data_IF_570016571362
#
_entry.id   IF_570016571362
#
_cell.length_a   1.000
_cell.length_b   1.000
_cell.length_c   1.000
_cell.angle_alpha   90.00
_cell.angle_beta   90.00
_cell.angle_gamma   90.00
#
_symmetry.space_group_name_H-M   'P 1'
#
loop_
_entity.id
_entity.type
_entity.pdbx_description
1 polymer ?
#
# COMPACT_ATOMS: atom_id res chain seq x y z
N UNK A 1 -19.69 -26.94 27.48
CA UNK A 1 -18.26 -25.81 27.51
C UNK A 1 -17.78 -26.97 26.84
N UNK A 2 -17.22 -28.02 26.97
CA UNK A 2 -16.26 -29.23 26.65
C UNK A 2 -16.52 -29.45 24.92
N UNK A 3 -18.29 -29.87 24.65
CA UNK A 3 -18.68 -30.12 24.14
C UNK A 3 -18.91 -29.00 22.64
N UNK A 4 -18.79 -27.77 23.24
CA UNK A 4 -18.97 -25.97 22.15
C UNK A 4 -17.21 -26.33 21.74
N UNK A 5 -16.17 -26.56 22.30
CA UNK A 5 -15.38 -26.68 21.83
C UNK A 5 -14.56 -27.46 21.16
N UNK A 6 -14.96 -28.61 20.92
CA UNK A 6 -15.08 -29.99 20.23
C UNK A 6 -16.22 -29.53 18.92
N UNK A 7 -17.01 -29.12 19.04
CA UNK A 7 -17.96 -29.10 18.01
C UNK A 7 -16.94 -27.41 17.06
N UNK A 8 -16.30 -26.81 17.63
CA UNK A 8 -15.82 -25.68 16.42
C UNK A 8 -14.21 -26.22 16.58
N UNK A 9 -13.62 -27.16 16.79
CA UNK A 9 -12.31 -27.66 16.14
C UNK A 9 -11.11 -27.13 17.44
N UNK A 10 -11.82 -27.38 18.48
CA UNK A 10 -10.79 -26.40 19.18
C UNK A 10 -9.80 -27.47 20.15
N UNK A 11 -10.74 -28.34 19.83
CA UNK A 11 -10.18 -29.74 21.42
C UNK A 11 -10.77 -30.65 20.26
N UNK A 12 -9.94 -31.87 20.43
CA UNK A 12 -10.47 -33.35 20.29
C UNK A 12 -11.30 -33.75 20.59
N UNK A 13 -12.17 -35.06 20.75
CA UNK A 13 -13.15 -36.12 21.37
C UNK A 13 -12.21 -36.44 22.98
N UNK A 14 -10.61 -36.55 22.71
CA UNK A 14 -10.11 -36.75 24.13
C UNK A 14 -9.72 -35.49 24.87
N UNK A 15 -10.27 -34.25 24.81
CA UNK A 15 -10.24 -33.10 25.27
C UNK A 15 -8.71 -32.47 25.00
N UNK A 16 -8.01 -32.83 24.08
CA UNK A 16 -6.59 -32.36 23.39
C UNK A 16 -6.86 -31.36 22.19
N UNK A 17 -5.78 -30.20 22.64
CA UNK A 17 -6.15 -28.74 21.41
C UNK A 17 -5.31 -29.74 20.02
N UNK A 18 -6.64 -29.14 19.09
CA UNK A 18 -6.34 -29.61 17.37
C UNK A 18 -5.04 -28.41 17.30
N UNK A 19 -4.71 -28.66 16.20
CA UNK A 19 -3.56 -27.68 15.72
C UNK A 19 -4.35 -26.09 15.52
N UNK A 20 -5.62 -25.68 15.59
CA UNK A 20 -6.24 -24.60 15.62
C UNK A 20 -6.79 -24.18 16.88
N UNK A 21 -6.34 -25.46 18.30
CA UNK A 21 -6.66 -24.81 19.28
C UNK A 21 -5.46 -24.19 19.66
N UNK A 22 -4.32 -24.86 19.65
CA UNK A 22 -2.79 -24.33 19.81
C UNK A 22 -2.77 -23.08 19.61
N UNK A 23 -3.08 -22.77 18.48
CA UNK A 23 -3.09 -21.09 17.83
C UNK A 23 -4.13 -20.22 18.56
N UNK A 24 -5.09 -20.39 19.07
CA UNK A 24 -6.25 -20.20 20.00
C UNK A 24 -6.07 -19.64 21.22
N UNK A 25 -4.66 -21.07 21.70
CA UNK A 25 -4.35 -20.55 23.52
C UNK A 25 -3.65 -19.53 23.73
N UNK A 26 -3.82 -18.69 24.94
CA UNK A 26 -3.07 -17.51 25.16
C UNK A 26 -1.68 -17.37 25.23
N UNK A 27 -0.95 -19.26 25.60
CA UNK A 27 0.47 -19.63 25.72
C UNK A 27 0.35 -20.74 24.38
N UNK A 28 0.68 -19.87 23.28
CA UNK A 28 0.41 -21.07 22.21
C UNK A 28 1.77 -22.16 22.10
N UNK A 29 2.17 -23.12 21.97
CA UNK A 29 3.10 -23.88 21.54
C UNK A 29 3.77 -24.06 20.17
N UNK A 30 3.30 -23.35 19.36
CA UNK A 30 3.32 -23.31 17.87
C UNK A 30 4.33 -22.17 18.02
N UNK A 31 5.59 -21.97 18.58
CA UNK A 31 6.62 -21.21 18.38
C UNK A 31 6.95 -20.26 17.05
N UNK A 32 6.59 -20.68 16.17
CA UNK A 32 6.70 -19.86 14.82
C UNK A 32 5.26 -19.05 14.77
N UNK A 33 4.22 -19.01 15.63
CA UNK A 33 3.02 -18.35 15.32
C UNK A 33 3.49 -16.93 16.14
N UNK A 34 4.14 -16.36 15.51
CA UNK A 34 4.99 -14.57 15.68
C UNK A 34 4.18 -13.94 14.67
N UNK A 35 4.68 -12.69 15.08
CA UNK A 35 4.40 -11.33 14.02
C UNK A 35 5.12 -10.43 14.11
N UNK A 36 6.46 -10.18 13.72
CA UNK A 36 6.93 -9.07 14.33
C UNK A 36 7.02 -7.61 13.15
N UNK A 37 6.82 -6.40 13.99
CA UNK A 37 6.08 -5.48 13.48
C UNK A 37 7.15 -4.32 13.57
N UNK A 38 7.85 -3.97 12.61
CA UNK A 38 8.69 -2.62 12.50
C UNK A 38 8.30 -1.32 11.64
N UNK A 39 8.73 -0.76 12.26
CA UNK A 39 8.33 1.01 11.67
C UNK A 39 9.54 1.51 11.26
N UNK A 40 10.26 1.39 10.37
CA UNK A 40 11.45 1.88 9.82
C UNK A 40 11.23 3.35 9.14
N UNK A 41 12.60 3.61 9.60
CA UNK A 41 12.73 5.43 9.15
C UNK A 41 13.19 5.38 7.63
N UNK A 42 12.44 5.75 6.96
CA UNK A 42 12.89 6.25 5.29
C UNK A 42 11.97 5.23 4.56
N UNK A 43 12.67 4.37 3.48
CA UNK A 43 11.56 4.00 2.43
C UNK A 43 12.53 2.52 2.49
N UNK A 44 13.39 2.10 3.09
CA UNK A 44 13.70 1.04 3.09
C UNK A 44 14.53 0.51 4.40
N UNK A 45 15.34 -1.06 4.78
CA UNK A 45 15.63 -1.32 5.99
C UNK A 45 17.36 -1.20 6.01
N UNK A 46 17.86 -0.08 5.24
CA UNK A 46 19.38 -0.12 4.59
C UNK A 46 20.14 -0.14 5.63
N UNK A 47 19.85 0.07 7.30
CA UNK A 47 20.85 0.76 8.22
C UNK A 47 20.36 -0.56 9.32
N UNK A 48 19.53 -1.04 9.13
CA UNK A 48 19.00 -2.30 10.03
C UNK A 48 17.85 -2.02 11.14
N UNK A 49 18.00 -2.34 12.31
CA UNK A 49 16.85 -2.51 13.36
C UNK A 49 17.66 -0.95 14.23
N UNK A 50 18.69 -0.86 13.76
CA UNK A 50 18.95 0.66 14.51
C UNK A 50 18.70 2.04 14.25
N UNK A 51 17.75 1.97 13.07
CA UNK A 51 17.12 2.77 12.33
C UNK A 51 15.58 2.97 12.48
N UNK A 52 15.26 1.81 13.30
CA UNK A 52 14.01 1.53 13.49
C UNK A 52 13.05 2.77 14.27
N UNK A 53 12.29 3.02 13.95
CA UNK A 53 11.43 4.40 14.94
C UNK A 53 10.47 3.23 15.93
N UNK A 54 10.29 2.35 15.50
CA UNK A 54 9.23 1.60 16.47
C UNK A 54 9.22 -0.17 16.12
N UNK A 55 9.08 -0.82 17.21
CA UNK A 55 9.50 -2.47 16.68
C UNK A 55 9.23 -3.15 17.55
N UNK A 56 8.26 -4.03 17.42
CA UNK A 56 7.50 -5.13 18.83
C UNK A 56 7.66 -6.52 17.82
N UNK A 57 7.33 -7.65 18.32
CA UNK A 57 7.12 -9.10 18.54
C UNK A 57 6.00 -9.61 19.17
N UNK A 58 5.19 -9.94 18.34
CA UNK A 58 3.71 -10.99 18.92
C UNK A 58 3.53 -12.16 18.91
N UNK A 59 3.47 -12.28 19.83
CA UNK A 59 3.53 -13.57 20.38
C UNK A 59 1.97 -14.12 21.17
N UNK A 60 1.60 -15.38 21.15
CA UNK A 60 0.74 -15.97 22.38
C UNK A 60 -0.52 -16.22 21.30
N UNK A 61 -2.23 -15.91 21.88
CA UNK A 61 -3.26 -15.88 20.96
C UNK A 61 -3.32 -15.18 19.85
N UNK A 62 -3.64 -15.89 18.53
CA UNK A 62 -3.58 -14.82 17.18
C UNK A 62 -4.73 -14.05 16.98
N UNK A 63 -5.69 -13.68 17.93
CA UNK A 63 -6.36 -13.23 17.91
C UNK A 63 -6.14 -11.73 18.44
N UNK A 64 -5.31 -12.53 19.47
CA UNK A 64 -4.32 -11.10 20.40
C UNK A 64 -3.33 -10.23 19.30
N UNK A 65 -2.71 -11.57 18.72
CA UNK A 65 -1.62 -10.79 18.05
C UNK A 65 -2.14 -9.97 16.88
N UNK A 66 -3.60 -10.45 16.21
CA UNK A 66 -4.26 -9.37 14.95
C UNK A 66 -4.75 -8.19 15.97
N UNK A 67 -4.91 -8.06 16.94
CA UNK A 67 -5.68 -7.15 17.20
C UNK A 67 -4.59 -5.83 17.73
N UNK A 68 -3.19 -6.40 18.42
CA UNK A 68 -2.22 -5.59 18.01
C UNK A 68 -1.50 -5.37 17.53
N UNK A 69 -1.34 -6.19 16.06
CA UNK A 69 -0.87 -5.60 15.18
C UNK A 69 -1.35 -4.39 14.48
N UNK A 70 -2.97 -4.96 14.45
CA UNK A 70 -3.45 -3.60 14.06
C UNK A 70 -3.56 -2.46 14.59
N UNK A 71 -3.49 -2.56 15.72
CA UNK A 71 -3.00 -1.38 16.91
C UNK A 71 -1.74 -1.03 16.55
N UNK A 72 -0.49 -1.79 16.18
CA UNK A 72 0.73 -0.97 15.71
C UNK A 72 -0.01 -0.28 14.41
N UNK A 73 -0.19 -1.05 13.29
CA UNK A 73 0.14 0.01 12.41
C UNK A 73 -1.14 1.45 12.34
N UNK A 74 -2.05 1.32 13.11
CA UNK A 74 -2.99 2.49 13.66
C UNK A 74 -2.13 3.43 14.86
N UNK A 75 -0.95 3.33 15.26
CA UNK A 75 0.01 3.81 16.23
C UNK A 75 0.71 4.37 15.19
N UNK A 76 1.12 3.75 14.53
CA UNK A 76 2.21 4.52 13.62
C UNK A 76 2.06 5.26 12.59
N UNK A 77 0.77 5.26 12.24
CA UNK A 77 0.18 5.91 11.57
C UNK A 77 -0.37 7.29 11.86
N UNK A 78 -0.33 8.28 10.23
CA UNK A 78 -1.00 9.41 10.66
C UNK A 78 -2.27 9.36 9.92
N UNK A 79 -3.54 10.31 10.73
CA UNK A 79 -4.64 10.56 9.58
C UNK A 79 -4.69 12.37 9.87
N UNK A 80 -4.51 12.54 8.62
CA UNK A 80 -4.95 13.96 8.30
C UNK A 80 -6.69 14.17 8.01
N UNK A 81 -6.81 15.22 8.88
CA UNK A 81 -8.13 15.28 9.36
C UNK A 81 -8.35 17.27 9.23
N UNK A 82 -9.76 17.04 8.23
CA UNK A 82 -10.53 18.40 7.88
C UNK A 82 -11.40 18.78 8.31
N UNK A 83 -12.11 19.53 8.49
CA UNK A 83 -13.58 20.18 8.92
C UNK A 83 -14.19 20.80 7.48
N UNK A 84 -15.25 20.10 7.05
CA UNK A 84 -16.04 20.52 6.29
C UNK A 84 -17.10 21.20 7.03
N UNK A 85 -18.22 21.91 6.13
CA UNK A 85 -18.96 22.48 6.78
C UNK A 85 -20.26 22.19 7.71
N UNK A 86 -20.60 20.89 7.61
CA UNK A 86 -21.08 20.15 8.82
C UNK A 86 -20.31 18.24 9.60
N UNK A 87 -19.59 18.41 8.47
CA UNK A 87 -18.73 16.91 9.36
C UNK A 87 -17.37 17.49 9.17
N UNK A 88 -16.67 16.39 9.66
CA UNK A 88 -15.28 16.10 9.75
C UNK A 88 -15.33 14.74 8.89
N UNK A 89 -13.88 15.46 7.61
CA UNK A 89 -13.36 14.21 6.93
C UNK A 89 -11.99 13.79 7.29
N UNK A 90 -11.64 12.54 6.95
CA UNK A 90 -10.62 12.14 7.64
C UNK A 90 -9.53 11.44 6.40
N UNK A 91 -8.49 11.23 6.45
CA UNK A 91 -7.61 11.01 5.39
C UNK A 91 -6.52 10.11 5.82
N UNK A 92 -6.99 8.71 6.08
CA UNK A 92 -5.55 7.79 6.92
C UNK A 92 -4.54 7.40 5.87
N UNK A 93 -2.91 7.09 6.38
CA UNK A 93 -2.14 6.52 5.78
C UNK A 93 -2.87 5.38 4.81
N UNK A 94 -3.49 4.54 5.80
CA UNK A 94 -3.74 3.47 5.10
C UNK A 94 -5.26 3.02 5.11
N UNK A 95 -6.26 2.74 4.79
CA UNK A 95 -8.21 2.29 4.88
C UNK A 95 -7.65 1.06 6.07
N UNK A 96 -8.14 1.13 7.59
CA UNK A 96 -8.13 0.76 8.60
C UNK A 96 -8.62 -0.76 8.23
N UNK A 97 -9.66 -0.72 7.45
CA UNK A 97 -10.46 -1.88 6.82
C UNK A 97 -9.09 -2.97 5.69
N UNK A 98 -8.49 -2.21 5.26
CA UNK A 98 -7.56 -2.66 4.05
C UNK A 98 -6.25 -3.33 5.25
N UNK A 99 -6.32 -2.84 6.46
CA UNK A 99 -4.78 -3.33 6.89
C UNK A 99 -5.44 -4.50 8.06
N UNK A 100 -6.54 -4.35 8.65
CA UNK A 100 -7.18 -5.56 9.17
C UNK A 100 -7.64 -6.42 8.75
N UNK A 101 -8.09 -6.68 7.26
CA UNK A 101 -8.11 -7.80 6.44
C UNK A 101 -6.86 -8.38 5.54
N UNK A 102 -5.68 -7.58 5.34
CA UNK A 102 -4.60 -7.97 5.48
C UNK A 102 -3.99 -8.46 5.83
N UNK A 103 -3.80 -8.25 7.48
CA UNK A 103 -3.21 -8.89 8.48
C UNK A 103 -4.16 -10.15 9.18
N UNK A 104 -5.57 -10.16 8.88
CA UNK A 104 -6.07 -11.28 9.10
C UNK A 104 -6.12 -12.36 8.55
N UNK A 105 -5.51 -11.77 6.82
CA UNK A 105 -5.51 -12.82 5.25
C UNK A 105 -3.86 -13.79 5.98
N UNK A 106 -3.38 -12.72 6.52
CA UNK A 106 -1.70 -13.27 6.82
C UNK A 106 -1.70 -14.51 7.62
N UNK A 107 -2.55 -14.29 8.86
CA UNK A 107 -2.71 -15.07 9.93
C UNK A 107 -3.49 -16.84 9.32
N UNK A 108 -4.31 -16.37 8.89
CA UNK A 108 -5.26 -17.46 8.39
C UNK A 108 -4.75 -18.43 7.12
N UNK A 109 -3.96 -17.78 6.16
CA UNK A 109 -3.62 -18.20 4.98
C UNK A 109 -1.94 -18.81 5.47
N UNK A 110 -1.26 -18.32 6.76
CA UNK A 110 0.18 -18.84 7.29
C UNK A 110 0.20 -20.44 7.06
N UNK A 111 1.10 -20.52 6.65
CA UNK A 111 1.80 -22.15 6.66
C UNK A 111 2.73 -22.15 7.99
N UNK A 112 1.91 -22.56 8.43
CA UNK A 112 2.62 -23.22 9.98
C UNK A 112 3.24 -23.88 10.29
N UNK A 113 3.44 -24.96 9.08
CA UNK A 113 4.68 -25.84 8.69
C UNK A 113 5.78 -25.67 8.68
N UNK A 114 6.00 -24.33 7.98
CA UNK A 114 7.22 -23.50 7.62
C UNK A 114 7.59 -22.59 9.06
N UNK A 115 8.88 -23.80 9.46
CA UNK A 115 9.72 -23.23 10.82
C UNK A 115 10.66 -22.06 10.24
N UNK A 116 11.17 -21.30 11.27
CA UNK A 116 12.13 -20.24 11.30
C UNK A 116 11.67 -19.36 10.44
N UNK A 117 10.44 -19.22 9.76
CA UNK A 117 9.98 -17.75 8.88
C UNK A 117 8.64 -17.52 9.75
N UNK A 118 8.57 -16.14 10.09
CA UNK A 118 6.93 -15.83 11.10
C UNK A 118 6.44 -14.90 9.78
N UNK A 119 5.49 -14.17 10.57
CA UNK A 119 4.59 -13.12 9.52
C UNK A 119 5.81 -11.71 9.68
N UNK A 120 6.07 -10.81 8.87
CA UNK A 120 6.62 -9.53 9.56
C UNK A 120 5.24 -8.55 8.99
N UNK A 121 5.30 -7.51 9.04
CA UNK A 121 4.18 -6.44 9.18
C UNK A 121 5.28 -4.60 9.04
N UNK A 122 6.31 -4.86 8.03
CA UNK A 122 7.45 -3.48 7.80
C UNK A 122 6.53 -2.39 6.95
N UNK A 123 6.64 -1.28 7.97
CA UNK A 123 5.95 -0.18 8.06
C UNK A 123 7.14 0.69 7.54
N UNK A 124 7.11 1.52 6.04
CA UNK A 124 7.66 2.57 5.74
C UNK A 124 7.42 4.24 5.51
N UNK A 125 7.90 4.75 4.86
CA UNK A 125 7.27 6.14 4.73
C UNK A 125 6.10 6.51 3.75
N UNK A 126 6.48 5.63 3.20
CA UNK A 126 5.35 5.25 1.41
C UNK A 126 4.74 3.94 1.27
N UNK A 127 4.80 2.88 2.08
CA UNK A 127 4.27 2.09 2.55
C UNK A 127 3.85 1.13 3.67
N UNK A 128 3.11 -0.09 3.76
CA UNK A 128 3.17 -1.16 4.33
C UNK A 128 3.25 -2.09 4.38
N UNK A 129 4.21 -3.09 4.23
CA UNK A 129 4.58 -4.58 3.44
C UNK A 129 4.15 -5.68 4.75
N UNK A 130 3.01 -6.74 3.97
CA UNK A 130 2.92 -7.79 5.10
C UNK A 130 3.04 -9.11 4.50
N UNK A 131 4.30 -9.38 4.87
CA UNK A 131 4.77 -10.71 4.75
C UNK A 131 4.35 -12.01 5.39
N UNK A 132 3.86 -12.87 4.57
CA UNK A 132 3.12 -14.05 5.44
C UNK A 132 3.61 -15.14 4.66
N UNK A 133 4.65 -16.65 5.62
CA UNK A 133 5.08 -17.70 5.19
C UNK A 133 4.01 -18.30 4.38
N UNK A 134 4.28 -19.04 3.35
CA UNK A 134 2.92 -19.51 2.59
C UNK A 134 2.64 -19.24 1.15
N UNK A 135 3.15 -19.62 -0.04
CA UNK A 135 2.00 -19.25 -1.18
C UNK A 135 1.04 -19.85 -1.02
N UNK A 136 0.15 -19.44 -2.23
CA UNK A 136 -0.43 -20.22 -2.56
C UNK A 136 -1.02 -21.67 -2.73
N UNK A 137 -2.44 -21.91 -2.06
CA UNK A 137 -2.68 -23.13 -1.83
C UNK A 137 -2.94 -24.09 -3.12
N UNK A 138 -3.11 -23.80 -4.29
CA UNK A 138 -2.91 -24.28 -5.77
C UNK A 138 -1.83 -24.25 -6.60
N UNK A 139 -0.59 -23.65 -6.26
CA UNK A 139 0.50 -23.24 -6.87
C UNK A 139 0.54 -22.13 -7.81
N UNK A 140 -0.06 -21.72 -7.74
CA UNK A 140 -0.73 -20.42 -8.54
C UNK A 140 0.35 -19.34 -8.34
N UNK A 141 0.82 -18.13 -8.86
CA UNK A 141 1.22 -17.48 -8.99
C UNK A 141 -0.18 -15.84 -8.60
N UNK A 142 -0.03 -14.73 -7.67
CA UNK A 142 -1.41 -14.47 -7.36
C UNK A 142 -1.25 -13.08 -8.72
N UNK A 143 0.30 -12.96 -8.71
CA UNK A 143 0.12 -11.50 -9.98
C UNK A 143 0.31 -11.99 -11.20
N UNK A 144 -0.01 -13.35 -11.71
CA UNK A 144 -1.12 -13.83 -12.96
C UNK A 144 -2.33 -13.94 -12.94
N UNK A 145 -2.68 -13.89 -11.77
CA UNK A 145 -4.35 -13.44 -11.40
C UNK A 145 -5.23 -12.45 -11.14
N UNK A 146 -6.16 -12.22 -11.49
CA UNK A 146 -7.02 -11.12 -11.19
C UNK A 146 -7.46 -10.95 -9.84
N UNK A 147 -6.98 -10.30 -8.78
CA UNK A 147 -7.52 -10.45 -7.58
C UNK A 147 -8.81 -10.34 -6.66
N UNK A 148 -9.34 -9.75 -7.71
CA UNK A 148 -10.64 -9.41 -7.61
C UNK A 148 -11.51 -10.60 -8.07
N UNK A 149 -11.40 -11.33 -8.43
CA UNK A 149 -11.92 -12.79 -8.66
C UNK A 149 -11.70 -14.21 -8.71
N UNK A 150 -10.49 -14.17 -7.70
CA UNK A 150 -9.63 -15.12 -7.11
C UNK A 150 -10.41 -15.66 -6.22
N UNK A 151 -10.54 -17.26 -5.73
CA UNK A 151 -11.41 -17.80 -5.37
C UNK A 151 -10.46 -18.17 -4.11
N UNK A 152 -11.42 -17.57 -3.15
CA UNK A 152 -10.44 -18.25 -1.54
C UNK A 152 -10.51 -19.82 -1.60
N UNK A 153 -9.34 -20.31 -1.39
CA UNK A 153 -8.43 -21.55 -1.18
C UNK A 153 -7.93 -21.47 0.37
N UNK A 154 -8.55 -22.16 1.51
CA UNK A 154 -8.04 -21.76 2.94
C UNK A 154 -6.94 -22.77 3.44
N UNK A 155 -5.93 -22.44 4.14
CA UNK A 155 -4.73 -22.84 4.06
C UNK A 155 -4.85 -23.82 5.80
N UNK A 156 -5.83 -23.02 6.50
CA UNK A 156 -6.33 -23.52 8.28
C UNK A 156 -7.72 -22.84 8.05
N UNK A 157 -8.72 -24.13 7.44
CA UNK A 157 -9.89 -23.74 7.76
C UNK A 157 -10.80 -23.63 8.83
N UNK A 158 -10.44 -24.33 9.78
CA UNK A 158 -11.05 -24.12 11.70
C UNK A 158 -10.53 -22.58 11.98
N UNK A 159 -9.30 -22.56 11.88
CA UNK A 159 -8.99 -21.03 12.27
C UNK A 159 -9.99 -19.96 11.05
N UNK A 160 -9.81 -19.86 10.17
CA UNK A 160 -10.91 -19.29 8.98
C UNK A 160 -12.32 -18.89 9.68
N UNK A 161 -12.63 -20.11 10.21
CA UNK A 161 -14.26 -20.48 10.72
C UNK A 161 -14.18 -19.35 11.72
N UNK A 162 -13.29 -19.61 13.11
CA UNK A 162 -13.03 -19.06 13.84
C UNK A 162 -13.11 -17.81 14.21
N UNK A 163 -12.44 -17.09 13.10
CA UNK A 163 -12.06 -15.47 12.66
C UNK A 163 -13.61 -14.76 12.09
N UNK A 164 -14.29 -16.40 11.07
CA UNK A 164 -15.74 -15.45 10.70
C UNK A 164 -16.73 -15.18 11.88
N UNK A 165 -16.92 -16.39 13.29
CA UNK A 165 -17.69 -16.63 13.84
C UNK A 165 -17.30 -15.35 15.07
N UNK A 166 -16.11 -14.62 15.25
CA UNK A 166 -16.05 -13.49 15.99
C UNK A 166 -16.13 -12.05 15.10
N UNK A 167 -16.33 -12.33 13.87
CA UNK A 167 -17.23 -11.20 12.96
C UNK A 167 -15.58 -10.75 12.55
N UNK A 168 -14.14 -11.19 12.28
CA UNK A 168 -13.33 -10.57 12.42
C UNK A 168 -12.39 -10.50 10.73
N UNK A 169 -13.46 -11.81 9.82
CA UNK A 169 -13.60 -12.03 7.96
C UNK A 169 -14.95 -12.31 8.01
N UNK A 170 -15.26 -12.53 6.52
CA UNK A 170 -16.30 -13.10 5.89
C UNK A 170 -15.73 -14.36 4.85
N UNK A 171 -16.77 -15.17 5.45
CA UNK A 171 -16.79 -16.34 4.30
C UNK A 171 -16.25 -16.20 2.96
N UNK A 172 -16.88 -15.26 2.17
CA UNK A 172 -16.85 -15.51 0.95
C UNK A 172 -15.43 -15.26 -0.08
N UNK A 173 -14.75 -15.32 0.50
CA UNK A 173 -13.30 -14.97 -0.62
C UNK A 173 -13.24 -13.66 -1.29
N UNK A 174 -14.20 -12.71 -0.31
CA UNK A 174 -13.62 -11.03 -0.74
C UNK A 174 -12.76 -10.92 -0.13
N UNK A 175 -11.75 -10.83 0.36
CA UNK A 175 -10.48 -10.89 1.25
C UNK A 175 -9.84 -9.37 0.14
N UNK A 176 -9.29 -9.87 -0.91
CA UNK A 176 -8.19 -9.22 -1.78
C UNK A 176 -9.54 -7.90 -2.04
N UNK A 177 -10.20 -8.36 -2.58
CA UNK A 177 -11.22 -7.24 -3.28
C UNK A 177 -11.69 -6.15 -2.20
N UNK A 178 -12.23 -6.64 -0.76
CA UNK A 178 -11.92 -5.44 0.35
C UNK A 178 -11.00 -4.65 0.34
N UNK A 179 -9.78 -5.37 0.12
CA UNK A 179 -8.50 -4.58 0.42
C UNK A 179 -8.41 -3.50 -0.66
N UNK A 180 -8.64 -3.94 -2.24
CA UNK A 180 -8.82 -2.96 -3.00
C UNK A 180 -9.44 -2.05 -2.67
N UNK A 181 -10.99 -2.46 -2.53
CA UNK A 181 -12.50 -1.49 -2.67
C UNK A 181 -12.22 -0.47 -1.63
N UNK A 182 -11.37 -0.76 -0.71
CA UNK A 182 -10.95 0.26 0.77
C UNK A 182 -10.29 1.24 0.07
N UNK A 183 -9.67 1.10 -0.71
CA UNK A 183 -8.33 1.94 -1.65
C UNK A 183 -9.32 2.64 -2.44
N UNK A 184 -10.52 2.34 -3.49
CA UNK A 184 -10.94 3.05 -4.77
C UNK A 184 -11.51 4.30 -4.01
N UNK A 185 -11.94 3.79 -2.86
CA UNK A 185 -12.63 5.66 -2.67
C UNK A 185 -11.38 6.76 -2.64
N UNK A 186 -10.44 6.51 -2.10
CA UNK A 186 -9.30 7.38 -2.57
C UNK A 186 -8.32 7.48 -3.99
N UNK A 187 -8.58 6.73 -5.12
CA UNK A 187 -8.47 6.78 -6.07
C UNK A 187 -8.34 7.96 -6.92
N UNK A 188 -8.95 9.18 -6.49
CA UNK A 188 -8.64 10.69 -6.93
C UNK A 188 -7.47 11.25 -6.49
N UNK A 189 -6.78 10.60 -5.45
CA UNK A 189 -5.13 11.21 -4.93
C UNK A 189 -4.47 11.13 -5.86
N UNK A 190 -3.59 11.93 -6.21
CA UNK A 190 -2.51 12.05 -6.94
C UNK A 190 -1.56 11.13 -6.85
N UNK A 191 -1.24 10.74 -5.61
CA UNK A 191 -0.52 9.64 -5.33
C UNK A 191 -1.18 8.64 -5.18
N UNK A 192 -1.96 8.22 -5.37
CA UNK A 192 -3.30 7.12 -5.18
C UNK A 192 -2.12 5.77 -6.09
N UNK A 193 -1.94 4.75 -5.35
CA UNK A 193 -1.92 3.09 -6.37
C UNK A 193 -3.13 2.40 -5.24
N UNK A 194 -2.65 1.14 -6.42
CA UNK A 194 -3.43 -0.02 -5.94
C UNK A 194 -2.69 -0.45 -5.00
N UNK A 195 -3.53 -1.19 -4.14
CA UNK A 195 -2.58 -2.46 -3.71
C UNK A 195 -2.35 -3.90 -3.98
N UNK A 196 -0.96 -3.71 -4.09
CA UNK A 196 -0.16 -4.84 -4.58
C UNK A 196 -0.37 -6.32 -3.71
N UNK A 197 -0.11 -7.02 -4.78
CA UNK A 197 -0.20 -8.61 -4.78
C UNK A 197 1.25 -9.23 -4.67
N UNK A 198 1.87 -10.23 -4.04
CA UNK A 198 3.19 -10.96 -5.14
C UNK A 198 3.49 -12.23 -3.60
N UNK A 199 3.15 -13.14 -4.75
CA UNK A 199 3.33 -14.76 -3.98
C UNK A 199 4.58 -15.78 -4.96
N UNK A 200 5.14 -16.16 -4.22
CA UNK A 200 5.83 -17.34 -4.92
C UNK A 200 5.52 -18.75 -4.49
N UNK A 201 6.10 -19.98 -4.18
CA UNK A 201 5.67 -21.44 -4.13
C UNK A 201 5.58 -21.02 -2.14
N UNK A 202 6.93 -20.39 -1.43
CA UNK A 202 7.03 -20.27 -0.06
C UNK A 202 6.41 -19.39 0.71
N UNK A 203 6.11 -18.29 0.05
CA UNK A 203 5.43 -16.94 0.64
C UNK A 203 4.19 -16.09 -0.04
N UNK A 204 4.02 -15.63 0.71
CA UNK A 204 3.06 -13.82 -0.02
C UNK A 204 3.09 -12.84 0.76
N UNK A 205 2.92 -11.78 0.05
CA UNK A 205 3.38 -10.34 -0.05
C UNK A 205 2.06 -9.57 -0.21
N UNK A 206 1.98 -8.48 0.45
CA UNK A 206 0.93 -7.75 0.60
C UNK A 206 1.18 -6.07 0.45
N UNK A 207 1.19 -5.47 -0.26
CA UNK A 207 1.82 -3.91 -0.54
C UNK A 207 0.81 -3.02 -0.55
N UNK A 208 0.57 -2.34 0.56
CA UNK A 208 -0.38 -1.32 1.10
C UNK A 208 0.39 0.50 1.06
N UNK A 209 -0.44 0.93 -0.01
CA UNK A 209 0.37 2.31 -0.32
C UNK A 209 -0.24 3.05 0.62
N UNK A 210 0.77 4.34 1.44
CA UNK A 210 0.43 5.27 2.11
C UNK A 210 -0.47 6.31 1.16
N UNK A 211 -1.66 6.89 1.64
CA UNK A 211 -2.26 7.69 1.04
C UNK A 211 -2.22 9.33 1.25
N UNK A 212 -0.56 9.14 2.25
CA UNK A 212 -0.16 10.52 2.82
C UNK A 212 0.89 11.27 2.29
N UNK A 213 1.40 9.76 2.04
CA UNK A 213 3.16 9.90 1.39
C UNK A 213 3.19 10.84 -0.28
N UNK A 214 4.09 12.19 0.25
CA UNK A 214 4.61 12.52 -0.92
C UNK A 214 3.23 13.85 -0.96
N UNK A 215 2.19 13.93 -0.03
CA UNK A 215 1.74 14.86 -0.14
C UNK A 215 1.40 16.23 0.79
N UNK A 216 2.60 16.70 1.51
CA UNK A 216 3.03 17.57 1.86
C UNK A 216 4.08 18.69 1.18
N UNK A 217 4.32 18.07 -0.32
CA UNK A 217 4.54 19.03 -1.09
C UNK A 217 4.30 19.66 -1.96
N UNK A 218 2.92 19.45 -2.31
CA UNK A 218 2.17 20.19 -3.37
C UNK A 218 0.47 20.69 -3.03
N UNK A 219 0.62 21.74 -3.17
CA UNK A 219 -0.72 22.32 -2.71
C UNK A 219 -1.10 22.61 -1.30
N UNK A 220 -1.58 23.96 -0.79
CA UNK A 220 -2.30 24.47 0.39
C UNK A 220 -3.50 23.38 0.54
N UNK A 221 -3.15 22.47 1.67
CA UNK A 221 -3.61 21.12 2.14
C UNK A 221 -5.35 21.59 1.94
N UNK A 222 -6.22 22.81 2.00
CA UNK A 222 -7.62 22.73 2.55
C UNK A 222 -8.00 22.69 0.76
N UNK A 223 -7.17 23.29 -0.24
CA UNK A 223 -7.79 23.56 -1.66
C UNK A 223 -7.80 22.22 -1.94
N UNK A 224 -6.62 21.08 -2.08
CA UNK A 224 -6.46 19.39 -2.32
C UNK A 224 -7.35 18.83 -2.06
N UNK A 225 -7.42 19.33 -0.57
CA UNK A 225 -8.99 17.94 0.04
C UNK A 225 -9.92 17.91 -0.39
N UNK A 226 -10.64 19.48 -0.51
CA UNK A 226 -11.40 20.00 -1.38
C UNK A 226 -11.92 19.13 -2.44
N UNK A 227 -10.87 19.60 -3.12
CA UNK A 227 -10.76 19.02 -4.45
C UNK A 227 -11.41 17.95 -4.69
N UNK A 228 -10.50 16.70 -3.96
CA UNK A 228 -10.50 15.52 -4.25
C UNK A 228 -11.85 14.44 -3.59
N UNK A 229 -12.41 15.13 -2.56
CA UNK A 229 -14.30 14.71 -2.20
C UNK A 229 -14.60 15.35 -2.67
N UNK A 230 -14.88 16.77 -3.01
CA UNK A 230 -16.00 17.63 -3.34
C UNK A 230 -16.69 17.06 -5.02
N UNK A 231 -17.84 17.37 -5.03
CA UNK A 231 -18.86 17.09 -6.27
C UNK A 231 -18.41 16.99 -7.35
N UNK A 232 -18.93 15.15 -7.34
CA UNK A 232 -18.14 14.45 -9.02
C UNK A 232 -18.02 14.64 -10.40
N UNK A 233 -18.82 16.42 -10.64
CA UNK A 233 -19.56 16.57 -11.95
C UNK A 233 -18.40 17.77 -12.34
N UNK A 234 -18.03 18.63 -11.64
CA UNK A 234 -17.12 19.78 -11.70
C UNK A 234 -16.06 19.25 -11.68
N UNK A 235 -15.40 18.70 -11.18
CA UNK A 235 -13.90 17.88 -10.46
C UNK A 235 -13.20 17.42 -12.13
N UNK A 236 -14.49 16.70 -12.64
CA UNK A 236 -13.86 16.09 -14.08
C UNK A 236 -13.63 16.90 -14.63
N UNK A 237 -14.40 17.92 -14.93
CA UNK A 237 -14.54 19.01 -16.05
C UNK A 237 -13.03 19.60 -15.62
N UNK A 238 -12.33 20.34 -14.68
CA UNK A 238 -11.57 20.92 -14.26
C UNK A 238 -10.12 20.48 -14.49
N UNK A 239 -10.30 18.31 -13.75
CA UNK A 239 -9.32 17.58 -13.98
C UNK A 239 -8.71 17.57 -15.02
N UNK A 240 -9.94 17.32 -16.39
CA UNK A 240 -9.45 17.19 -17.42
C UNK A 240 -8.93 18.02 -18.28
N UNK A 241 -9.16 19.75 -17.81
CA UNK A 241 -8.15 20.84 -18.16
C UNK A 241 -6.83 20.69 -17.69
N UNK A 242 -6.65 21.05 -16.39
CA UNK A 242 -5.32 21.17 -15.50
C UNK A 242 -4.47 19.76 -16.14
N UNK A 243 -5.09 18.38 -16.06
CA UNK A 243 -4.15 17.46 -16.73
C UNK A 243 -3.79 17.57 -18.31
N UNK A 244 -4.88 18.18 -19.09
CA UNK A 244 -4.43 18.74 -20.61
C UNK A 244 -3.50 19.50 -20.78
N UNK A 245 -3.57 21.01 -20.28
CA UNK A 245 -2.64 21.99 -19.80
C UNK A 245 -1.23 21.33 -19.53
N UNK A 246 -1.13 20.35 -18.00
CA UNK A 246 0.15 20.12 -17.81
C UNK A 246 0.67 19.15 -18.44
N UNK A 247 -0.05 17.98 -19.28
CA UNK A 247 0.69 17.25 -20.35
C UNK A 247 0.88 18.39 -21.17
N UNK A 248 0.42 19.03 -21.78
CA UNK A 248 0.74 20.29 -22.91
C UNK A 248 1.91 20.80 -22.68
N UNK A 249 2.10 21.71 -21.47
CA UNK A 249 3.64 21.71 -20.71
C UNK A 249 4.72 20.91 -21.07
N UNK A 250 4.47 19.84 -19.99
CA UNK A 250 5.93 18.94 -20.68
C UNK A 250 5.91 18.75 -21.75
N UNK A 251 4.62 18.30 -23.01
CA UNK A 251 4.68 18.21 -24.31
C UNK A 251 5.96 19.21 -24.63
N UNK A 252 5.87 20.58 -24.37
CA UNK A 252 6.74 21.57 -24.91
C UNK A 252 7.89 21.71 -23.98
N UNK A 253 8.11 21.01 -22.84
CA UNK A 253 9.44 21.72 -22.31
C UNK A 253 10.20 20.02 -23.39
N UNK A 254 9.60 18.89 -23.32
CA UNK A 254 10.53 17.78 -23.93
C UNK A 254 10.80 18.32 -25.36
N UNK A 255 10.10 19.16 -26.05
CA UNK A 255 10.46 19.32 -27.48
C UNK A 255 11.81 20.50 -27.38
N UNK A 256 11.77 21.52 -26.07
CA UNK A 256 13.11 22.26 -26.17
C UNK A 256 13.91 21.74 -25.59
N UNK A 257 14.03 20.46 -24.63
CA UNK A 257 14.74 19.71 -24.56
C UNK A 257 15.58 18.96 -25.86
N UNK A 258 14.76 18.66 -26.67
CA UNK A 258 15.01 18.05 -27.85
C UNK A 258 15.86 19.11 -28.53
N UNK A 259 15.43 20.26 -28.68
CA UNK A 259 15.68 21.05 -29.85
C UNK A 259 17.26 21.85 -29.45
N UNK A 260 17.39 22.18 -27.87
CA UNK A 260 18.43 22.75 -26.87
C UNK A 260 18.54 21.87 -26.02
N UNK A 261 19.59 20.89 -25.92
CA UNK A 261 19.86 20.08 -24.37
C UNK A 261 20.51 20.95 -23.67
N UNK A 262 21.12 22.20 -23.75
CA UNK A 262 21.54 23.05 -22.58
C UNK A 262 20.67 23.98 -22.17
N UNK A 263 19.32 23.91 -22.58
CA UNK A 263 18.40 25.65 -22.49
C UNK A 263 18.01 25.08 -21.00
N UNK A 264 17.89 25.92 -20.11
CA UNK A 264 18.06 26.39 -18.84
C UNK A 264 16.52 26.45 -18.21
N UNK A 265 15.97 26.20 -16.65
CA UNK A 265 14.95 26.18 -16.53
C UNK A 265 14.16 27.47 -16.79
N UNK A 266 15.03 28.87 -16.83
CA UNK A 266 14.33 30.09 -16.45
C UNK A 266 14.69 30.58 -17.88
N UNK A 267 14.71 30.22 -18.99
CA UNK A 267 14.53 29.91 -20.45
C UNK A 267 13.05 29.37 -20.66
N UNK A 268 13.27 27.92 -20.01
CA UNK A 268 11.79 27.29 -20.12
C UNK A 268 10.78 27.92 -19.85
N UNK A 269 10.72 28.47 -18.42
CA UNK A 269 9.79 29.55 -17.77
C UNK A 269 9.00 30.60 -18.71
N UNK A 270 10.21 31.65 -19.44
CA UNK A 270 9.86 32.39 -20.18
C UNK A 270 8.99 31.69 -21.28
N UNK A 271 9.45 31.03 -21.90
CA UNK A 271 8.70 30.07 -22.96
C UNK A 271 7.61 29.21 -22.81
N UNK A 272 7.14 29.21 -21.97
CA UNK A 272 6.34 28.39 -21.47
C UNK A 272 4.79 29.40 -21.12
N UNK A 273 5.79 30.81 -20.29
CA UNK A 273 4.62 31.64 -19.17
C UNK A 273 4.39 31.32 -18.34
N UNK A 274 5.23 30.64 -17.50
CA UNK A 274 5.16 29.91 -16.47
C UNK A 274 6.08 30.17 -15.76
N UNK A 275 5.86 30.30 -13.90
CA UNK A 275 7.22 30.52 -12.97
C UNK A 275 8.36 29.44 -13.09
N UNK A 276 9.69 29.97 -12.45
CA UNK A 276 10.59 28.53 -12.61
C UNK A 276 10.29 27.21 -11.75
N UNK A 277 9.62 28.02 -10.77
CA UNK A 277 8.96 27.07 -9.66
C UNK A 277 8.32 25.85 -10.25
N UNK A 278 7.17 26.38 -10.66
CA UNK A 278 6.39 25.28 -11.95
C UNK A 278 7.20 24.45 -12.75
N UNK A 279 8.17 25.27 -13.50
CA UNK A 279 8.95 24.23 -15.00
C UNK A 279 9.64 23.26 -13.98
N UNK A 280 10.49 23.47 -12.41
CA UNK A 280 11.24 22.67 -11.90
C UNK A 280 10.04 21.59 -11.19
N UNK A 281 8.63 21.51 -11.34
CA UNK A 281 7.61 20.21 -11.23
C UNK A 281 7.70 19.61 -12.27
N UNK A 282 7.46 20.45 -13.70
CA UNK A 282 7.47 19.15 -14.80
C UNK A 282 8.78 18.26 -15.01
N UNK A 283 10.05 19.34 -14.67
CA UNK A 283 11.13 18.52 -14.94
C UNK A 283 11.47 17.33 -14.30
N UNK A 284 11.28 18.11 -12.89
CA UNK A 284 11.06 16.43 -11.32
C UNK A 284 10.14 15.24 -12.01
N UNK A 285 9.20 15.33 -12.47
CA UNK A 285 8.44 14.42 -12.93
C UNK A 285 8.71 13.66 -14.15
N UNK A 286 9.15 14.55 -15.07
CA UNK A 286 9.63 14.01 -16.16
C UNK A 286 11.39 13.23 -15.90
N UNK A 287 11.58 13.21 -15.03
CA UNK A 287 13.33 12.28 -14.52
C UNK A 287 12.99 11.47 -13.88
N UNK A 288 11.89 11.75 -12.97
CA UNK A 288 11.07 10.52 -12.05
C UNK A 288 10.49 9.35 -12.88
N UNK A 289 9.62 9.52 -13.66
CA UNK A 289 9.27 8.98 -14.79
C UNK A 289 10.90 8.43 -15.65
N UNK A 290 11.59 8.92 -15.76
CA UNK A 290 12.92 8.71 -16.48
C UNK A 290 12.33 8.78 -18.02
N UNK A 291 11.84 9.72 -18.22
CA UNK A 291 12.01 10.37 -19.54
C UNK A 291 13.31 11.62 -20.04
N UNK A 292 13.67 12.11 -18.84
CA UNK A 292 14.57 12.78 -19.41
C UNK A 292 15.72 12.46 -17.84
N UNK A 293 16.90 12.92 -18.42
CA UNK A 293 18.25 13.19 -17.31
C UNK A 293 19.07 14.26 -17.71
N UNK A 294 19.59 14.60 -16.45
CA UNK A 294 20.62 15.86 -16.46
C UNK A 294 21.93 15.12 -15.96
N UNK A 295 22.92 15.37 -17.42
CA UNK A 295 23.80 15.07 -17.29
C UNK A 295 25.48 16.24 -16.95
N UNK A 296 25.68 16.03 -16.14
CA UNK A 296 26.60 17.20 -16.14
C UNK A 296 26.72 17.98 -14.29
N UNK A 297 26.96 19.07 -14.09
CA UNK A 297 27.26 19.75 -13.44
C UNK A 297 25.80 21.17 -13.39
N UNK A 298 25.88 21.32 -11.98
CA UNK A 298 24.68 22.81 -11.96
C UNK A 298 24.45 23.88 -13.15
N UNK A 299 25.84 24.02 -12.98
CA UNK A 299 26.28 25.21 -14.38
C UNK A 299 26.54 24.97 -15.99
N UNK A 300 26.72 23.65 -16.44
CA UNK A 300 27.58 23.33 -17.75
C UNK A 300 26.52 21.76 -17.56
N UNK A 301 25.59 21.68 -17.02
CA UNK A 301 24.76 20.14 -17.80
C UNK A 301 23.82 20.45 -18.38
N UNK A 302 23.96 19.40 -19.20
CA UNK A 302 22.92 19.14 -20.26
C UNK A 302 21.34 18.42 -20.10
N UNK A 303 20.65 18.13 -20.50
CA UNK A 303 19.22 17.84 -20.47
C UNK A 303 19.69 16.10 -21.43
N UNK A 304 19.59 15.44 -20.97
CA UNK A 304 19.24 14.24 -21.98
C UNK A 304 18.15 13.29 -22.13
N UNK A 305 17.00 13.45 -23.32
CA UNK A 305 16.04 12.16 -23.19
C UNK A 305 16.72 11.12 -23.31
N UNK A 306 16.11 9.88 -22.65
CA UNK A 306 16.38 8.89 -22.33
C UNK A 306 15.26 8.07 -23.28
N UNK A 307 14.17 8.21 -23.51
CA UNK A 307 13.03 7.49 -24.02
C UNK A 307 12.56 8.31 -25.11
N UNK A 308 12.71 7.37 -26.23
CA UNK A 308 12.49 7.77 -27.25
C UNK A 308 10.84 8.37 -27.82
N UNK A 309 10.27 7.32 -26.97
CA UNK A 309 8.79 7.63 -27.59
C UNK A 309 7.82 8.33 -26.29
N UNK A 310 8.09 9.14 -26.10
CA UNK A 310 7.47 10.49 -25.32
C UNK A 310 6.23 10.38 -26.11
N UNK A 311 6.29 10.51 -27.51
CA UNK A 311 4.69 10.66 -27.95
C UNK A 311 3.94 9.72 -28.05
N UNK A 312 4.00 8.21 -28.28
CA UNK A 312 3.43 7.57 -28.11
C UNK A 312 2.60 7.71 -26.62
N UNK A 313 3.26 7.68 -25.55
CA UNK A 313 2.52 7.95 -24.27
C UNK A 313 1.28 8.94 -24.42
N UNK A 314 1.59 9.71 -25.29
CA UNK A 314 0.66 10.71 -24.93
C UNK A 314 -0.36 10.47 -26.15
N UNK A 315 -0.68 9.64 -26.93
CA UNK A 315 -1.12 9.09 -27.58
C UNK A 315 -2.25 7.78 -27.21
N UNK A 316 -1.60 7.36 -26.07
CA UNK A 316 -2.29 6.03 -25.30
C UNK A 316 -3.33 6.69 -24.00
N UNK A 317 -3.36 8.17 -23.61
CA UNK A 317 -3.80 9.07 -22.49
C UNK A 317 -4.90 9.84 -22.77
#
# INVERSE_FOLDING_TARGET
EDNEFVSWGIIDENGKLTNAGTLLADESPVRQSRIFCTRWNGLDMTNGLGEAIDDVELEGCVIGQLQDAVSFVRNNSRKKWWKESDHREELPDYPERAVTEAIANAIIHRDYMQMGSEIHIDMYDDRLEIYSPGGMMDGRLIQQLNPLTVPSKRRNPLLADFFNRLGLMERRGSGMKKIIDSYKRFERLPNYHIPEFQSNASEFHVVLWNLNYGSDSVIDEKEFLKEAIGTGKEFLKENRKFRKEFLKAQRVIYKMISANPGITIAEMAVNIGVSDRQVRKYIKRMTDMKFIVREGGRKNGIWKIIDGDYEDFFERI
#
